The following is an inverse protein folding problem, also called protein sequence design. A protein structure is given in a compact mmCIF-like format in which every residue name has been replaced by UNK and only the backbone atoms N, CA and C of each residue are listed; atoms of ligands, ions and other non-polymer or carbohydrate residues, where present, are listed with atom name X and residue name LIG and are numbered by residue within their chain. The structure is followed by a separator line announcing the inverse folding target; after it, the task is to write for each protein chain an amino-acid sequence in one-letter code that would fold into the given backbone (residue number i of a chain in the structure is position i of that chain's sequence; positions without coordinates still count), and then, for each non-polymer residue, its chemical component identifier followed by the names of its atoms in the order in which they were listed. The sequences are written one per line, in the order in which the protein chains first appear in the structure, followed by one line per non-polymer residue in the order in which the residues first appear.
data_IF_326425674965
#
_entry.id   IF_326425674965
#
_cell.length_a   1.000
_cell.length_b   1.000
_cell.length_c   1.000
_cell.angle_alpha   90.00
_cell.angle_beta   90.00
_cell.angle_gamma   90.00
#
_symmetry.space_group_name_H-M   'P 1'
#
loop_
_entity.id
_entity.type
_entity.pdbx_description
1 polymer ?
#
# COMPACT_ATOMS: atom_id res chain seq x y z
N UNK A 1 11.41 -32.49 21.80
CA UNK A 1 12.49 -31.08 21.67
C UNK A 1 12.14 -30.53 20.57
N UNK A 2 12.63 -31.04 19.48
CA UNK A 2 12.17 -30.55 18.08
C UNK A 2 10.88 -29.89 18.16
N UNK A 3 9.48 -29.63 17.90
CA UNK A 3 8.62 -29.16 18.48
C UNK A 3 8.65 -27.77 19.08
N UNK A 4 9.26 -28.00 20.54
CA UNK A 4 9.42 -26.96 20.89
C UNK A 4 10.36 -25.58 20.38
N UNK A 5 11.23 -26.13 19.60
CA UNK A 5 12.16 -25.51 19.14
C UNK A 5 11.60 -24.40 17.43
N UNK A 6 10.85 -25.61 17.21
CA UNK A 6 9.86 -24.96 15.86
C UNK A 6 8.61 -24.00 16.36
N UNK A 7 8.21 -23.66 17.34
CA UNK A 7 7.61 -22.93 17.95
C UNK A 7 8.34 -21.68 18.55
N UNK A 8 9.53 -22.07 19.16
CA UNK A 8 10.38 -20.74 19.61
C UNK A 8 10.64 -20.18 18.56
N UNK A 9 11.17 -20.45 17.40
CA UNK A 9 11.49 -20.19 16.07
C UNK A 9 10.44 -19.03 15.12
N UNK A 10 9.25 -19.51 15.32
CA UNK A 10 8.30 -19.12 14.76
C UNK A 10 7.94 -17.77 15.48
N UNK A 11 7.72 -17.69 17.15
CA UNK A 11 7.68 -16.66 18.04
C UNK A 11 8.35 -15.95 17.54
N UNK A 12 9.96 -16.25 17.23
CA UNK A 12 10.84 -14.97 17.26
C UNK A 12 10.59 -14.38 15.93
N UNK A 13 10.28 -15.24 14.86
CA UNK A 13 9.69 -14.78 13.02
C UNK A 13 8.67 -13.74 13.41
N UNK A 14 7.83 -13.97 14.46
CA UNK A 14 6.37 -12.94 14.51
C UNK A 14 7.29 -11.54 15.27
N UNK A 15 7.81 -11.61 16.23
CA UNK A 15 8.69 -10.23 16.81
C UNK A 15 9.37 -9.56 16.14
N UNK A 16 10.45 -10.75 15.18
CA UNK A 16 11.26 -9.65 14.24
C UNK A 16 10.35 -9.18 13.38
N UNK A 17 8.84 -9.59 12.92
CA UNK A 17 8.10 -8.80 11.97
C UNK A 17 7.55 -7.39 12.37
N UNK A 18 7.69 -7.33 13.72
CA UNK A 18 6.63 -6.18 14.01
C UNK A 18 7.84 -4.70 14.43
N UNK A 19 9.07 -5.07 14.00
CA UNK A 19 10.10 -4.02 13.71
C UNK A 19 10.06 -2.56 13.06
N UNK A 20 8.80 -2.65 12.13
CA UNK A 20 8.76 -1.65 10.77
C UNK A 20 7.86 -0.79 10.87
N UNK A 21 7.27 -0.36 12.41
CA UNK A 21 6.65 0.83 12.81
C UNK A 21 6.70 2.06 12.34
N UNK A 22 6.63 3.01 12.00
CA UNK A 22 6.99 4.39 11.91
C UNK A 22 6.90 4.93 13.62
N UNK A 23 7.93 5.13 14.23
CA UNK A 23 7.71 5.75 15.02
C UNK A 23 7.19 7.28 15.38
N UNK A 24 5.90 7.17 15.77
CA UNK A 24 4.87 8.77 15.62
C UNK A 24 6.11 9.43 16.97
N UNK A 25 6.88 10.36 16.81
CA UNK A 25 7.64 10.83 17.78
C UNK A 25 6.64 12.29 18.58
N UNK A 26 6.04 12.02 19.11
CA UNK A 26 4.88 13.25 19.60
C UNK A 26 5.84 14.68 18.87
N UNK A 27 5.13 15.89 18.97
CA UNK A 27 5.27 17.02 18.24
C UNK A 27 6.31 17.48 19.99
N UNK A 28 7.22 18.13 19.99
CA UNK A 28 8.02 18.30 21.36
C UNK A 28 6.91 19.31 22.40
N UNK A 29 7.22 19.22 23.33
CA UNK A 29 6.34 19.65 24.30
C UNK A 29 6.26 21.90 24.15
N UNK A 30 5.30 22.29 24.17
CA UNK A 30 4.55 23.21 23.34
C UNK A 30 4.61 24.08 22.24
N UNK A 31 4.48 22.86 21.20
CA UNK A 31 4.71 23.12 19.89
C UNK A 31 3.23 22.85 19.50
N UNK A 32 2.17 24.25 18.66
CA UNK A 32 0.65 24.32 18.22
C UNK A 32 1.25 23.85 16.92
N UNK A 33 0.59 22.94 16.14
CA UNK A 33 0.27 22.77 14.92
C UNK A 33 -0.20 23.98 14.27
N UNK A 34 -0.08 25.20 13.14
CA UNK A 34 -1.29 26.06 12.95
C UNK A 34 -1.25 26.15 11.71
N UNK A 35 -1.03 24.96 10.82
CA UNK A 35 -1.86 25.18 9.09
C UNK A 35 -0.57 23.66 8.41
N UNK A 36 -1.67 23.27 7.90
CA UNK A 36 -1.30 21.85 7.03
C UNK A 36 -1.67 21.94 5.65
N UNK A 37 -0.92 21.82 4.80
CA UNK A 37 -0.98 21.58 3.18
C UNK A 37 -0.74 20.07 3.01
N UNK A 38 -1.49 19.31 2.27
CA UNK A 38 -0.91 18.01 1.54
C UNK A 38 -1.30 18.22 0.21
N UNK A 39 -0.05 17.79 -0.60
CA UNK A 39 -0.57 17.49 -1.56
C UNK A 39 -0.27 16.00 -1.99
N UNK A 40 -1.78 15.55 -2.05
CA UNK A 40 -1.63 14.16 -2.28
C UNK A 40 -1.73 13.46 -3.86
N UNK A 41 -1.46 12.47 -3.80
CA UNK A 41 -1.58 11.35 -5.81
C UNK A 41 -2.98 10.70 -5.35
N UNK A 42 -3.64 10.26 -6.14
CA UNK A 42 -4.51 9.30 -6.54
C UNK A 42 -3.98 8.32 -6.00
N UNK A 43 -4.62 7.46 -5.59
CA UNK A 43 -4.64 5.84 -4.96
C UNK A 43 -4.85 4.77 -5.65
N UNK A 44 -4.46 3.64 -5.53
CA UNK A 44 -4.81 2.86 -6.38
C UNK A 44 -6.11 2.66 -7.58
N UNK A 45 -5.48 3.08 -8.92
CA UNK A 45 -6.25 3.07 -9.61
C UNK A 45 -6.00 1.92 -11.00
N UNK A 46 -7.20 1.64 -12.03
CA UNK A 46 -6.43 1.19 -12.87
C UNK A 46 -5.30 1.15 -14.04
N UNK A 47 -4.76 0.66 -14.85
CA UNK A 47 -4.01 1.40 -15.62
C UNK A 47 -4.61 2.31 -16.93
N UNK A 48 -3.65 3.23 -17.67
CA UNK A 48 -4.27 3.56 -18.79
C UNK A 48 -3.65 3.54 -20.12
N UNK A 49 -3.04 1.97 -19.98
CA UNK A 49 -3.03 1.20 -21.00
C UNK A 49 -3.79 0.11 -21.60
N UNK A 50 -5.30 1.04 -22.22
CA UNK A 50 -6.41 0.70 -22.73
C UNK A 50 -6.14 1.01 -24.53
N UNK A 51 -6.78 0.39 -25.44
CA UNK A 51 -7.24 0.32 -26.51
C UNK A 51 -5.80 0.48 -27.40
N UNK A 52 -5.36 -0.64 -27.89
CA UNK A 52 -4.27 -0.10 -28.54
C UNK A 52 -2.60 0.43 -27.96
N UNK A 53 -2.75 0.47 -26.48
CA UNK A 53 -1.92 0.95 -25.94
C UNK A 53 -0.19 0.76 -25.87
N UNK A 54 1.19 1.34 -26.05
CA UNK A 54 1.79 0.58 -26.19
C UNK A 54 2.38 -0.57 -24.88
N UNK A 55 1.74 -0.58 -23.89
CA UNK A 55 2.11 -1.80 -23.01
C UNK A 55 0.98 -2.84 -23.42
N UNK A 56 0.23 -2.55 -24.15
CA UNK A 56 -0.82 -3.70 -24.68
C UNK A 56 -0.16 -4.63 -25.44
N UNK A 57 0.68 -3.68 -26.61
CA UNK A 57 1.44 -4.11 -27.73
C UNK A 57 2.99 -4.76 -27.33
N UNK A 58 3.14 -4.02 -26.26
CA UNK A 58 4.82 -4.66 -25.75
C UNK A 58 4.65 -6.42 -25.66
N UNK A 59 3.69 -7.15 -25.49
CA UNK A 59 3.55 -8.86 -25.13
C UNK A 59 2.66 -9.55 -25.88
N UNK A 60 2.72 -10.90 -26.37
CA UNK A 60 1.94 -11.49 -26.62
C UNK A 60 0.91 -12.19 -25.76
N UNK A 61 1.24 -11.90 -23.94
CA UNK A 61 0.27 -12.29 -22.99
C UNK A 61 -1.13 -11.37 -22.77
N UNK A 62 -1.98 -11.83 -22.61
CA UNK A 62 -3.11 -11.29 -22.15
C UNK A 62 -2.84 -10.69 -21.16
N UNK A 63 -3.40 -9.32 -21.01
CA UNK A 63 -3.20 -8.74 -19.83
C UNK A 63 -4.31 -9.05 -18.61
N UNK A 64 -4.15 -8.65 -17.56
CA UNK A 64 -4.99 -8.76 -16.47
C UNK A 64 -6.22 -7.94 -16.25
N UNK A 65 -7.48 -8.30 -16.31
CA UNK A 65 -8.71 -7.45 -16.62
C UNK A 65 -8.68 -6.88 -15.25
N UNK A 66 -8.99 -5.41 -15.29
CA UNK A 66 -9.78 -5.16 -14.19
C UNK A 66 -10.98 -4.72 -14.04
N UNK A 67 -11.93 -4.42 -13.25
CA UNK A 67 -13.54 -4.46 -13.03
C UNK A 67 -13.86 -3.14 -13.10
N UNK A 68 -12.42 -2.04 -12.82
CA UNK A 68 -12.59 -0.59 -13.57
C UNK A 68 -12.40 -0.30 -14.88
N UNK A 69 -13.05 0.98 -15.35
CA UNK A 69 -12.21 1.57 -16.93
C UNK A 69 -10.76 2.08 -16.43
N UNK A 70 -9.85 2.06 -17.72
CA UNK A 70 -8.95 2.41 -17.59
C UNK A 70 -8.77 3.84 -16.86
N UNK A 71 -7.69 3.80 -15.65
CA UNK A 71 -7.77 5.16 -15.04
C UNK A 71 -8.54 5.51 -13.60
N UNK A 72 -8.94 4.62 -13.48
CA UNK A 72 -10.14 4.69 -12.76
C UNK A 72 -9.78 4.26 -11.49
N UNK A 73 -10.18 5.09 -10.30
CA UNK A 73 -9.85 4.73 -8.70
C UNK A 73 -10.23 3.21 -8.76
N UNK A 74 -10.04 2.42 -8.05
CA UNK A 74 -10.61 1.11 -7.92
C UNK A 74 -11.54 1.00 -6.62
N UNK A 75 -12.80 -0.22 -5.93
CA UNK A 75 -12.66 -0.15 -5.01
C UNK A 75 -12.05 -0.38 -3.79
N UNK A 76 -10.73 -0.64 -4.16
CA UNK A 76 -9.93 -0.91 -2.77
C UNK A 76 -8.99 0.37 -2.70
N UNK A 77 -8.66 0.89 -4.17
CA UNK A 77 -8.00 2.57 -3.79
C UNK A 77 -9.02 3.22 -2.68
N UNK A 78 -10.17 3.27 -3.12
CA UNK A 78 -11.39 4.02 -2.13
C UNK A 78 -11.02 3.54 -0.60
N UNK A 79 -10.91 2.25 -0.39
CA UNK A 79 -10.75 1.54 1.28
C UNK A 79 -9.41 2.39 1.34
N UNK A 80 -8.42 2.09 0.37
CA UNK A 80 -6.81 2.94 0.96
C UNK A 80 -6.72 4.01 1.39
N UNK A 81 -7.36 5.20 0.82
CA UNK A 81 -7.83 6.02 0.83
C UNK A 81 -8.40 6.49 1.97
N UNK A 82 -9.78 5.77 2.34
CA UNK A 82 -10.25 6.01 3.57
C UNK A 82 -9.41 5.40 5.15
N UNK A 83 -8.14 5.13 4.55
CA UNK A 83 -7.23 4.39 5.86
C UNK A 83 -5.99 5.61 5.70
N UNK A 84 -5.76 6.52 4.95
CA UNK A 84 -5.27 7.55 4.93
C UNK A 84 -5.71 9.01 5.55
N UNK A 85 -6.99 8.97 5.46
CA UNK A 85 -8.03 10.30 6.20
C UNK A 85 -8.03 10.93 5.02
#
# INVERSE_FOLDING_TARGET
MKKRLLAAAVAGAVMLSAGAQAQDSAAPEGYQLQQVLIMSRHNLRAPLANNGSVLEQSTAKAWPQWDVPGGQLTTKGGVLEVYMG
#
